data_IF_598881407340
#
_entry.id   IF_598881407340
#
_cell.length_a   1.000
_cell.length_b   1.000
_cell.length_c   1.000
_cell.angle_alpha   90.00
_cell.angle_beta   90.00
_cell.angle_gamma   90.00
#
_symmetry.space_group_name_H-M   'P 1'
#
loop_
_entity.id
_entity.type
_entity.pdbx_description
1 polymer ?
#
# COMPACT_ATOMS: atom_id res chain seq x y z
N UNK A 1 -1.36 -13.80 8.80
CA UNK A 1 -1.29 -12.36 7.85
C UNK A 1 -3.35 -12.31 8.09
N UNK A 2 -3.51 -11.24 7.89
CA UNK A 2 -5.15 -10.92 7.96
C UNK A 2 -5.30 -10.85 6.32
N UNK A 3 -6.68 -11.62 6.04
CA UNK A 3 -6.73 -11.33 4.61
C UNK A 3 -8.57 -10.48 4.54
N UNK A 4 -8.64 -9.92 3.59
CA UNK A 4 -9.88 -8.88 3.11
C UNK A 4 -11.28 -9.82 3.70
N UNK A 5 -11.16 -11.10 4.01
CA UNK A 5 -12.09 -11.64 4.47
C UNK A 5 -12.21 -12.16 6.43
N UNK A 6 -10.84 -11.48 7.13
CA UNK A 6 -10.80 -11.41 8.39
C UNK A 6 -11.66 -9.95 8.78
N UNK A 7 -12.43 -9.14 8.13
CA UNK A 7 -12.62 -7.86 8.40
C UNK A 7 -13.98 -8.61 9.29
N UNK A 8 -14.16 -7.46 10.14
CA UNK A 8 -15.69 -8.29 11.24
C UNK A 8 -15.43 -7.46 12.45
N UNK A 9 -17.17 -7.59 12.97
CA UNK A 9 -16.59 -6.79 14.28
C UNK A 9 -16.77 -8.24 15.23
N UNK A 10 -15.93 -8.09 16.27
CA UNK A 10 -15.18 -8.92 17.12
C UNK A 10 -15.33 -9.04 18.68
N UNK A 11 -15.64 -9.61 20.23
CA UNK A 11 -15.65 -9.23 21.11
C UNK A 11 -15.60 -10.69 21.41
N UNK A 12 -15.29 -10.32 22.72
CA UNK A 12 -14.68 -11.45 23.70
C UNK A 12 -15.77 -11.62 24.96
N UNK A 13 -15.37 -13.19 25.54
CA UNK A 13 -16.00 -13.87 26.50
C UNK A 13 -15.34 -14.76 26.88
N UNK A 14 -15.19 -14.43 28.62
CA UNK A 14 -14.90 -16.00 29.27
C UNK A 14 -15.75 -16.89 29.64
N UNK A 15 -15.38 -18.21 29.77
CA UNK A 15 -16.69 -19.19 30.57
C UNK A 15 -15.85 -19.83 31.12
N UNK A 16 -15.96 -20.54 32.67
CA UNK A 16 -15.40 -21.33 33.65
C UNK A 16 -16.21 -22.26 33.83
N UNK A 17 -15.99 -24.06 33.34
CA UNK A 17 -17.21 -24.45 33.39
C UNK A 17 -18.70 -24.28 32.46
N UNK A 18 -20.07 -24.70 32.85
CA UNK A 18 -20.94 -24.91 31.98
C UNK A 18 -21.71 -23.72 32.64
N UNK A 19 -21.33 -23.40 34.25
CA UNK A 19 -22.51 -22.30 34.51
C UNK A 19 -21.83 -20.91 34.88
N UNK A 20 -20.53 -20.59 35.04
CA UNK A 20 -19.90 -19.34 34.94
C UNK A 20 -19.53 -18.96 33.40
N UNK A 21 -19.95 -17.79 33.20
CA UNK A 21 -19.59 -16.82 32.21
C UNK A 21 -19.12 -15.44 32.06
N UNK A 22 -18.58 -14.35 31.67
CA UNK A 22 -18.65 -12.93 31.82
C UNK A 22 -19.51 -12.13 31.10
N UNK A 23 -20.00 -11.43 31.18
CA UNK A 23 -20.53 -10.65 30.25
C UNK A 23 -19.59 -10.34 28.88
N UNK A 24 -20.20 -10.07 27.88
CA UNK A 24 -19.93 -10.20 26.55
C UNK A 24 -19.17 -8.74 26.66
N UNK A 25 -18.10 -8.73 26.05
CA UNK A 25 -17.42 -7.09 25.67
C UNK A 25 -17.72 -6.40 24.90
N UNK A 26 -17.44 -5.00 25.15
CA UNK A 26 -18.10 -4.37 24.04
C UNK A 26 -17.20 -5.02 22.52
N UNK A 27 -18.18 -4.28 21.44
CA UNK A 27 -17.88 -5.04 20.05
C UNK A 27 -16.38 -4.37 19.62
N UNK A 28 -15.37 -4.46 18.99
CA UNK A 28 -14.55 -3.60 18.09
C UNK A 28 -14.45 -4.33 16.65
N UNK A 29 -14.64 -3.11 16.06
CA UNK A 29 -15.14 -3.00 14.25
C UNK A 29 -12.82 -3.12 14.23
N UNK A 30 -13.20 -4.49 13.34
CA UNK A 30 -11.39 -5.03 12.66
C UNK A 30 -11.87 -4.16 11.08
N UNK A 31 -11.52 -3.64 10.46
CA UNK A 31 -11.15 -3.32 9.23
C UNK A 31 -9.76 -3.79 8.80
N UNK A 32 -10.23 -4.32 7.62
CA UNK A 32 -8.66 -5.16 6.89
C UNK A 32 -9.03 -4.29 5.32
N UNK A 33 -8.05 -3.55 5.24
CA UNK A 33 -7.87 -2.62 4.15
C UNK A 33 -6.70 -3.76 3.48
N UNK A 34 -6.85 -3.81 1.82
CA UNK A 34 -5.83 -4.43 1.15
C UNK A 34 -5.03 -3.67 0.56
N UNK A 35 -4.12 -4.11 -0.39
CA UNK A 35 -2.74 -3.43 -0.09
C UNK A 35 -2.96 -2.57 -1.27
N UNK A 36 -2.91 -1.05 -1.61
CA UNK A 36 -3.53 -1.23 -2.83
C UNK A 36 -2.32 -1.02 -3.97
N UNK A 37 -2.76 -0.71 -5.17
CA UNK A 37 -2.34 -0.98 -6.10
C UNK A 37 -1.46 0.35 -6.78
N UNK A 38 -0.15 -0.13 -6.92
CA UNK A 38 0.77 1.27 -7.10
C UNK A 38 0.58 1.90 -8.42
N UNK A 39 0.63 2.84 -8.25
CA UNK A 39 0.41 3.92 -9.71
C UNK A 39 1.28 3.93 -10.86
N UNK A 40 1.88 3.90 -11.89
CA UNK A 40 3.32 4.62 -12.60
C UNK A 40 2.66 5.87 -13.09
N UNK A 41 3.04 7.41 -12.69
CA UNK A 41 2.82 8.27 -13.75
C UNK A 41 3.77 8.77 -14.55
N UNK A 42 3.36 9.17 -15.54
CA UNK A 42 4.27 10.21 -16.22
C UNK A 42 4.16 11.27 -15.80
N UNK A 43 5.26 11.98 -15.28
CA UNK A 43 4.99 13.47 -14.51
C UNK A 43 5.69 14.46 -15.95
N UNK A 44 6.53 14.20 -16.76
CA UNK A 44 6.80 14.88 -17.89
C UNK A 44 5.67 15.42 -18.50
N UNK A 45 5.88 16.60 -19.20
CA UNK A 45 4.37 17.04 -19.72
C UNK A 45 4.33 16.25 -20.86
N UNK A 46 4.91 16.06 -21.69
CA UNK A 46 4.91 15.73 -23.29
C UNK A 46 4.70 14.17 -23.29
N UNK A 47 3.51 13.94 -24.42
CA UNK A 47 3.54 12.33 -24.69
C UNK A 47 4.11 11.45 -25.52
N UNK A 48 5.15 12.35 -26.65
CA UNK A 48 6.00 11.79 -27.04
C UNK A 48 7.40 11.89 -26.39
N UNK A 49 8.28 10.85 -25.95
CA UNK A 49 9.89 11.08 -25.58
C UNK A 49 10.80 10.69 -26.76
N UNK A 50 11.12 11.73 -27.05
CA UNK A 50 12.77 11.70 -27.98
C UNK A 50 14.26 11.38 -27.64
N UNK A 51 14.85 10.82 -27.74
CA UNK A 51 16.17 10.07 -27.21
C UNK A 51 16.88 10.95 -26.82
N UNK A 52 16.75 11.98 -26.90
CA UNK A 52 17.54 13.54 -26.41
C UNK A 52 16.89 14.28 -24.87
N UNK A 53 15.60 13.66 -24.84
CA UNK A 53 14.58 14.21 -23.75
C UNK A 53 14.99 13.44 -22.65
N UNK A 54 14.65 13.88 -21.74
CA UNK A 54 14.89 13.84 -20.11
C UNK A 54 13.21 13.24 -19.53
N UNK A 55 12.77 12.22 -19.26
CA UNK A 55 11.39 11.26 -18.72
C UNK A 55 11.60 11.90 -16.90
N UNK A 56 10.50 12.28 -16.92
CA UNK A 56 10.27 12.32 -15.22
C UNK A 56 8.88 11.47 -15.15
N UNK A 57 9.22 10.50 -14.25
CA UNK A 57 8.29 8.93 -13.81
C UNK A 57 8.31 9.44 -12.58
N UNK A 58 6.77 8.93 -11.79
CA UNK A 58 6.49 8.80 -10.08
C UNK A 58 5.75 7.77 -10.13
N UNK A 59 6.01 7.33 -9.15
CA UNK A 59 5.14 6.37 -8.72
C UNK A 59 4.67 6.47 -7.31
N UNK A 60 3.26 6.18 -7.19
CA UNK A 60 1.98 6.72 -6.31
C UNK A 60 1.39 5.37 -6.06
N UNK A 61 1.36 5.83 -4.24
CA UNK A 61 0.06 4.45 -3.61
C UNK A 61 -1.28 5.10 -3.72
N UNK A 62 -2.55 5.08 -3.80
CA UNK A 62 -3.42 6.07 -3.80
C UNK A 62 -3.88 5.61 -2.46
N UNK A 63 -4.25 6.57 -2.06
CA UNK A 63 -4.84 6.68 -0.53
C UNK A 63 -4.14 6.43 0.82
N UNK A 64 -2.94 5.93 0.48
CA UNK A 64 -1.76 5.32 1.30
C UNK A 64 -0.59 6.17 1.31
N UNK A 65 0.09 6.42 2.45
CA UNK A 65 1.40 7.01 2.87
C UNK A 65 2.69 6.02 3.77
N UNK A 66 3.60 6.22 3.43
CA UNK A 66 4.95 5.71 3.70
C UNK A 66 5.49 4.31 3.38
N UNK A 67 5.15 4.65 1.56
CA UNK A 67 5.31 3.32 0.88
C UNK A 67 7.08 3.65 0.08
N UNK A 68 8.01 2.92 -0.14
CA UNK A 68 9.73 3.27 -0.54
C UNK A 68 8.70 2.28 -1.72
N UNK A 69 9.69 3.36 -2.86
CA UNK A 69 9.80 2.84 -4.22
C UNK A 69 11.46 2.88 -4.76
N UNK A 70 11.30 1.84 -5.30
CA UNK A 70 13.13 1.53 -5.58
C UNK A 70 12.99 1.31 -7.20
N UNK A 71 13.67 2.29 -7.92
CA UNK A 71 13.84 2.50 -9.71
C UNK A 71 15.11 1.72 -10.25
N UNK A 72 14.85 0.52 -10.85
CA UNK A 72 16.31 0.06 -12.09
C UNK A 72 15.73 0.22 -13.36
N UNK A 73 17.09 0.73 -14.10
CA UNK A 73 16.93 0.64 -15.31
C UNK A 73 18.26 -0.14 -15.73
N UNK A 74 17.46 -0.99 -16.52
CA UNK A 74 18.50 -1.93 -17.65
C UNK A 74 19.34 -3.09 -15.67
N UNK A 75 18.21 -3.25 -15.28
CA UNK A 75 18.78 -4.08 -13.94
C UNK A 75 19.48 -2.81 -12.81
N UNK A 76 20.04 -2.12 -13.31
CA UNK A 76 21.00 -1.62 -11.99
C UNK A 76 20.17 -0.22 -11.84
N UNK A 77 20.01 0.05 -9.87
CA UNK A 77 19.79 0.38 -9.51
C UNK A 77 19.92 2.10 -9.68
N UNK A 78 18.41 3.06 -9.73
CA UNK A 78 18.93 4.34 -9.78
C UNK A 78 18.31 4.85 -8.22
N UNK A 79 19.39 5.79 -7.67
CA UNK A 79 18.99 6.19 -6.28
C UNK A 79 17.85 7.27 -6.82
N UNK A 80 16.56 7.12 -6.00
CA UNK A 80 15.73 8.19 -6.68
C UNK A 80 14.89 8.13 -5.38
N UNK A 81 13.36 8.87 -4.94
CA UNK A 81 12.39 8.35 -4.16
C UNK A 81 11.02 8.45 -4.55
N UNK A 82 10.03 8.73 -4.99
CA UNK A 82 8.69 8.68 -5.81
C UNK A 82 9.17 9.00 -6.97
N UNK A 83 9.66 9.83 -7.44
CA UNK A 83 10.27 10.40 -8.49
C UNK A 83 11.37 10.22 -9.21
N UNK A 84 11.87 9.55 -10.29
CA UNK A 84 13.15 9.21 -10.99
C UNK A 84 13.38 10.30 -12.34
N UNK A 85 14.29 10.58 -12.50
CA UNK A 85 14.68 11.33 -13.77
C UNK A 85 15.28 10.12 -14.57
N UNK A 86 15.14 10.02 -15.64
CA UNK A 86 16.04 9.00 -16.85
C UNK A 86 16.01 10.02 -17.97
N UNK A 87 17.41 10.21 -17.94
CA UNK A 87 18.06 10.74 -19.02
C UNK A 87 18.65 9.86 -19.91
N UNK A 88 18.42 9.54 -21.49
CA UNK A 88 19.37 8.23 -22.19
C UNK A 88 20.91 7.96 -22.10
#
# INVERSE_FOLDING_TARGET
TLAASDKGSYSCKASRGQKTSTVQSNNIQLDVKEIPVPVLHNATQWLDVFPTERVELSCGMKGSSGWIFTWFRNKNLIKANSSVLIEN
#
